data_IF_631087624302
#
_entry.id   IF_631087624302
#
_cell.length_a   1.000
_cell.length_b   1.000
_cell.length_c   1.000
_cell.angle_alpha   90.00
_cell.angle_beta   90.00
_cell.angle_gamma   90.00
#
_symmetry.space_group_name_H-M   'P 1'
#
loop_
_entity.id
_entity.type
_entity.pdbx_description
1 polymer ?
#
# COMPACT_ATOMS: atom_id res chain seq x y z
N UNK A 1 -7.92 6.29 27.85
CA UNK A 1 -8.54 5.18 26.92
C UNK A 1 -7.02 5.17 26.15
N UNK A 2 -6.16 3.73 26.51
CA UNK A 2 -5.07 3.76 25.52
C UNK A 2 -5.46 3.56 24.05
N UNK A 3 -5.61 4.73 22.98
CA UNK A 3 -5.51 4.14 21.89
C UNK A 3 -4.60 3.16 21.05
N UNK A 4 -5.39 2.18 20.71
CA UNK A 4 -5.12 0.85 19.94
C UNK A 4 -4.35 1.17 18.71
N UNK A 5 -2.95 1.75 18.71
CA UNK A 5 -2.53 2.34 17.29
C UNK A 5 -2.93 1.01 16.36
N UNK A 6 -3.63 1.25 15.18
CA UNK A 6 -3.67 0.34 14.38
C UNK A 6 -2.59 0.54 14.00
N UNK A 7 -2.52 -1.37 13.40
CA UNK A 7 -0.58 -1.42 11.65
C UNK A 7 -1.44 -2.69 11.33
N UNK A 8 -0.28 -2.07 10.07
CA UNK A 8 -1.01 -3.06 8.86
C UNK A 8 0.68 -3.23 7.98
N UNK A 9 0.50 -4.21 7.72
CA UNK A 9 1.97 -5.17 7.03
C UNK A 9 0.90 -5.88 6.32
N UNK A 10 1.86 -5.81 4.78
CA UNK A 10 1.21 -6.43 3.05
C UNK A 10 2.23 -7.23 3.28
N UNK A 11 2.04 -8.76 2.22
CA UNK A 11 3.33 -8.99 1.56
C UNK A 11 2.86 -9.32 0.53
N UNK A 12 3.58 -9.36 -0.94
CA UNK A 12 3.08 -10.06 -2.27
C UNK A 12 3.45 -11.38 -2.88
N UNK A 13 3.02 -11.92 -3.01
CA UNK A 13 3.06 -13.05 -3.51
C UNK A 13 3.01 -13.52 -4.92
N UNK A 14 3.32 -14.25 -5.68
CA UNK A 14 3.25 -14.88 -6.94
C UNK A 14 3.30 -16.22 -7.04
N UNK A 15 2.57 -16.81 -7.49
CA UNK A 15 2.23 -18.50 -7.45
C UNK A 15 2.73 -19.13 -6.46
N UNK A 16 2.66 -18.66 -4.94
CA UNK A 16 2.91 -19.36 -3.59
C UNK A 16 3.96 -18.51 -3.37
N UNK A 17 4.76 -18.20 -4.17
CA UNK A 17 6.03 -18.19 -3.75
C UNK A 17 6.35 -16.69 -3.76
N UNK A 18 7.34 -16.48 -2.64
CA UNK A 18 8.01 -15.03 -2.79
C UNK A 18 8.87 -14.64 -3.82
N UNK A 19 8.23 -13.79 -4.65
CA UNK A 19 9.46 -12.99 -5.80
C UNK A 19 11.08 -12.85 -5.41
N UNK A 20 11.52 -13.79 -5.85
CA UNK A 20 13.27 -13.74 -5.48
C UNK A 20 13.68 -12.72 -5.83
N UNK A 21 13.10 -12.04 -6.76
CA UNK A 21 13.64 -10.50 -7.03
C UNK A 21 12.80 -9.50 -6.69
N UNK A 22 13.25 -7.87 -6.61
CA UNK A 22 12.76 -6.98 -6.28
C UNK A 22 11.56 -6.82 -7.55
N UNK A 23 10.20 -6.88 -6.78
CA UNK A 23 8.90 -6.26 -7.64
C UNK A 23 8.91 -5.10 -7.92
N UNK A 24 9.70 -3.96 -7.35
CA UNK A 24 9.64 -2.60 -7.57
C UNK A 24 9.87 -2.25 -9.18
N UNK A 25 10.39 -3.21 -9.78
CA UNK A 25 10.78 -2.96 -11.51
C UNK A 25 9.51 -3.50 -11.69
N UNK A 26 8.37 -4.37 -11.83
CA UNK A 26 7.75 -4.92 -12.67
C UNK A 26 6.07 -4.16 -11.77
N UNK A 27 6.34 -4.08 -10.69
CA UNK A 27 4.70 -3.42 -10.00
C UNK A 27 4.98 -2.15 -9.36
N UNK A 28 4.32 -1.29 -9.70
CA UNK A 28 4.27 -0.05 -9.16
C UNK A 28 2.97 -0.24 -7.81
N UNK A 29 3.61 -0.13 -6.77
CA UNK A 29 2.24 -0.62 -5.52
C UNK A 29 2.30 1.24 -4.47
N UNK A 30 1.24 1.17 -4.25
CA UNK A 30 0.61 2.95 -3.44
C UNK A 30 -0.24 2.60 -2.66
N UNK A 31 0.66 2.76 -1.52
CA UNK A 31 -0.58 2.89 -0.49
C UNK A 31 -1.01 4.27 -0.14
N UNK A 32 -2.32 4.65 0.34
CA UNK A 32 -3.53 5.82 0.18
C UNK A 32 -4.50 6.02 0.90
N UNK A 33 -4.03 6.92 1.59
CA UNK A 33 -5.62 7.33 2.58
C UNK A 33 -6.33 8.02 1.26
N UNK A 34 -7.46 7.80 0.82
CA UNK A 34 -8.81 8.13 0.37
C UNK A 34 -9.50 8.83 1.13
N UNK A 35 -10.29 10.49 1.01
CA UNK A 35 -10.81 10.73 1.73
C UNK A 35 -12.05 11.04 0.52
N UNK A 36 -13.17 10.49 0.48
CA UNK A 36 -14.70 10.61 -0.46
C UNK A 36 -15.44 11.50 -0.13
N UNK A 37 -16.00 12.22 -1.02
CA UNK A 37 -17.48 13.10 -0.48
C UNK A 37 -18.50 13.68 -1.51
N UNK A 38 -19.28 13.05 -1.52
CA UNK A 38 -20.82 13.06 -2.57
C UNK A 38 -20.86 15.10 -2.50
N UNK A 39 -20.88 15.44 -3.67
CA UNK A 39 -21.30 16.68 -4.04
C UNK A 39 -23.24 16.56 -3.26
N UNK A 40 -23.77 18.50 -3.23
CA UNK A 40 -24.78 18.36 -2.82
C UNK A 40 -25.49 18.04 -3.67
N UNK A 41 -25.59 17.97 -5.37
CA UNK A 41 -26.21 17.15 -6.37
C UNK A 41 -26.28 15.51 -5.93
N UNK A 42 -25.55 14.60 -5.61
CA UNK A 42 -26.04 13.09 -4.99
C UNK A 42 -25.53 12.83 -6.45
N UNK A 43 -24.43 13.42 -7.28
CA UNK A 43 -24.30 12.36 -8.58
C UNK A 43 -22.99 12.65 -9.03
N UNK A 44 -22.10 13.82 -8.12
CA UNK A 44 -20.70 13.85 -8.69
C UNK A 44 -20.21 13.69 -6.72
N UNK A 45 -19.16 13.03 -6.99
CA UNK A 45 -18.25 13.00 -6.14
C UNK A 45 -16.91 13.82 -6.17
N UNK A 46 -16.12 14.21 -5.11
CA UNK A 46 -14.56 14.02 -5.11
C UNK A 46 -14.22 13.61 -4.07
N UNK A 47 -12.23 13.28 -4.58
CA UNK A 47 -11.96 11.80 -4.39
C UNK A 47 -10.16 13.24 -4.05
N UNK A 48 -10.09 12.63 -2.32
CA UNK A 48 -8.53 13.70 -2.30
C UNK A 48 -7.79 11.95 -1.72
N UNK A 49 -6.59 12.15 -2.51
CA UNK A 49 -5.71 10.85 -2.25
C UNK A 49 -4.14 11.76 -1.15
N UNK A 50 -4.06 10.84 -0.80
CA UNK A 50 -2.69 11.17 0.00
C UNK A 50 -1.96 9.57 0.03
N UNK A 51 -0.78 9.80 -0.44
CA UNK A 51 -0.17 8.53 -0.68
C UNK A 51 0.44 8.66 0.67
N UNK A 52 1.28 7.61 1.10
CA UNK A 52 1.40 7.01 2.28
C UNK A 52 2.98 6.59 1.93
N UNK A 53 3.97 6.76 2.24
CA UNK A 53 5.44 6.12 1.85
C UNK A 53 5.19 4.43 2.24
N UNK A 54 5.94 3.73 1.59
CA UNK A 54 6.05 2.10 1.94
C UNK A 54 7.36 1.94 2.57
N UNK A 55 7.62 1.39 3.59
CA UNK A 55 8.95 1.00 4.33
C UNK A 55 8.78 -0.80 4.81
N UNK A 56 9.80 -0.84 4.55
CA UNK A 56 10.33 -2.96 5.08
C UNK A 56 9.92 -2.31 6.62
N UNK A 57 9.04 -3.37 7.17
CA UNK A 57 8.48 -3.68 8.49
C UNK A 57 9.63 -3.42 9.18
N UNK A 58 9.55 -2.73 10.54
CA UNK A 58 10.56 -2.66 11.96
C UNK A 58 9.89 -3.58 13.00
N UNK A 59 11.31 -3.99 13.34
CA UNK A 59 10.85 -5.28 14.34
C UNK A 59 9.97 -4.28 15.69
N UNK A 60 8.83 -4.78 16.32
CA UNK A 60 8.66 -4.68 17.68
C UNK A 60 7.02 -3.87 16.85
N UNK A 61 6.95 -2.94 15.66
CA UNK A 61 5.94 -2.23 15.40
C UNK A 61 4.60 -2.77 15.34
N UNK A 62 4.54 -4.16 15.51
CA UNK A 62 2.88 -4.61 16.15
C UNK A 62 2.92 -4.72 17.48
N UNK A 63 2.68 -3.63 18.58
CA UNK A 63 3.02 -3.53 19.72
C UNK A 63 3.95 -4.34 20.92
N UNK A 64 5.46 -4.49 20.06
CA UNK A 64 6.59 -5.06 20.41
C UNK A 64 6.30 -6.53 20.58
N UNK A 65 5.08 -6.75 20.18
CA UNK A 65 5.16 -8.57 19.79
C UNK A 65 6.32 -8.75 19.00
N UNK A 66 7.16 -9.64 19.00
CA UNK A 66 8.12 -9.76 18.65
C UNK A 66 8.43 -11.68 18.30
N UNK A 67 7.44 -12.53 18.77
CA UNK A 67 7.46 -14.20 18.53
C UNK A 67 6.92 -14.41 17.31
N UNK A 68 5.46 -13.74 16.97
CA UNK A 68 4.77 -14.17 15.78
C UNK A 68 5.47 -13.31 14.44
N UNK A 69 5.72 -12.31 15.12
CA UNK A 69 6.27 -11.30 13.71
C UNK A 69 7.92 -11.75 13.24
N UNK A 70 8.68 -12.56 14.02
CA UNK A 70 9.91 -12.85 13.82
C UNK A 70 9.42 -14.33 13.15
N UNK A 71 8.25 -15.73 13.88
CA UNK A 71 7.48 -16.35 12.86
C UNK A 71 7.85 -16.87 11.76
N UNK A 72 6.73 -15.12 11.43
CA UNK A 72 6.59 -15.00 9.85
C UNK A 72 7.38 -14.25 9.08
N UNK A 73 8.28 -13.58 9.49
CA UNK A 73 9.75 -12.94 9.08
C UNK A 73 9.27 -11.78 8.85
N UNK A 74 8.03 -10.99 9.67
CA UNK A 74 7.73 -9.51 9.04
C UNK A 74 9.02 -8.77 8.60
N UNK A 75 10.26 -8.63 9.30
CA UNK A 75 11.08 -7.76 9.20
C UNK A 75 11.73 -7.85 7.41
N UNK A 76 11.60 -8.66 7.17
CA UNK A 76 12.45 -9.69 5.55
C UNK A 76 11.35 -9.08 4.95
N UNK A 77 10.08 -9.94 4.51
CA UNK A 77 9.24 -10.02 3.38
C UNK A 77 7.98 -9.36 3.23
N UNK A 78 7.53 -8.60 4.70
CA UNK A 78 6.57 -7.38 4.86
C UNK A 78 6.91 -6.26 3.92
N UNK A 79 6.05 -4.98 3.48
CA UNK A 79 6.37 -3.70 3.49
C UNK A 79 4.66 -2.92 4.95
N UNK A 80 5.61 -2.46 5.26
CA UNK A 80 4.08 -1.32 5.86
C UNK A 80 4.42 -0.34 5.46
N UNK A 81 3.35 0.48 6.24
CA UNK A 81 3.22 2.29 5.86
C UNK A 81 4.07 3.03 7.02
N UNK A 82 4.73 4.09 6.75
CA UNK A 82 5.34 4.13 7.17
C UNK A 82 4.76 4.84 8.94
N UNK A 83 3.92 5.71 8.09
CA UNK A 83 2.98 6.09 9.62
C UNK A 83 1.51 5.91 9.33
N UNK A 84 0.61 5.39 10.21
CA UNK A 84 -0.61 5.40 9.93
C UNK A 84 -1.61 5.99 11.74
N UNK A 85 -1.71 7.50 11.11
CA UNK A 85 -2.63 7.91 11.65
C UNK A 85 -3.83 8.43 11.44
N UNK A 86 -4.49 7.11 10.86
CA UNK A 86 -5.66 6.97 10.83
C UNK A 86 -7.15 6.70 11.14
N UNK A 87 -8.14 7.44 11.35
CA UNK A 87 -9.59 7.20 11.95
C UNK A 87 -10.46 6.58 10.17
N UNK A 88 -10.56 5.39 10.23
CA UNK A 88 -11.94 4.89 9.54
C UNK A 88 -12.74 5.93 9.76
N UNK A 89 -13.48 6.22 9.21
CA UNK A 89 -14.62 7.48 8.65
C UNK A 89 -15.67 6.88 8.17
N UNK A 90 -16.97 6.73 8.49
CA UNK A 90 -18.30 6.09 7.20
C UNK A 90 -18.04 5.10 6.63
N UNK A 91 -19.04 4.96 6.15
CA UNK A 91 -19.22 3.65 5.04
C UNK A 91 -19.35 4.19 3.52
N UNK A 92 -19.36 3.34 2.99
CA UNK A 92 -19.75 3.47 1.67
C UNK A 92 -21.21 4.17 1.10
N UNK A 93 -21.92 4.17 2.27
CA UNK A 93 -23.47 4.47 2.05
C UNK A 93 -23.19 6.22 2.80
N UNK A 94 -21.93 6.35 2.98
CA UNK A 94 -22.03 7.94 3.86
C UNK A 94 -21.82 8.92 2.75
N UNK A 95 -22.24 10.22 2.84
CA UNK A 95 -21.83 11.17 2.29
C UNK A 95 -20.89 11.42 2.45
N UNK A 96 -19.52 11.24 3.28
CA UNK A 96 -18.17 11.70 3.58
C UNK A 96 -17.58 10.20 4.11
N UNK A 97 -16.80 9.43 3.41
CA UNK A 97 -16.08 8.74 4.21
C UNK A 97 -14.93 8.56 4.10
N UNK A 98 -13.51 8.35 5.02
CA UNK A 98 -12.05 8.02 4.75
C UNK A 98 -12.25 6.22 4.88
N UNK A 99 -10.84 5.89 3.86
CA UNK A 99 -10.52 4.70 3.83
C UNK A 99 -9.27 4.59 3.06
N UNK A 100 -8.46 3.36 3.19
CA UNK A 100 -7.26 2.97 2.92
C UNK A 100 -7.58 2.17 1.91
N UNK A 101 -6.31 2.53 0.86
CA UNK A 101 -6.69 1.66 -0.64
C UNK A 101 -4.72 1.58 -0.75
N UNK A 102 -4.92 0.23 -0.87
CA UNK A 102 -3.60 -0.50 -1.54
C UNK A 102 -3.67 -0.53 -2.94
N UNK A 103 -3.17 0.11 -3.83
CA UNK A 103 -3.39 0.15 -5.23
C UNK A 103 -1.94 -1.05 -5.84
N UNK A 104 -2.10 -2.00 -7.54
CA UNK A 104 -1.11 -2.12 -8.07
C UNK A 104 -1.11 -2.21 -9.45
N UNK A 105 -0.04 -1.57 -9.81
CA UNK A 105 -0.26 -0.92 -11.31
C UNK A 105 1.31 -1.88 -11.78
N UNK A 106 0.94 -2.16 -13.04
CA UNK A 106 2.04 -2.15 -13.90
C UNK A 106 3.61 -0.96 -13.84
N UNK A 107 4.66 -1.92 -13.72
CA UNK A 107 5.29 -0.83 -13.52
C UNK A 107 5.71 0.21 -14.76
N UNK A 108 5.76 1.59 -14.79
CA UNK A 108 5.62 2.59 -16.32
C UNK A 108 6.63 3.41 -15.95
N UNK A 109 7.58 3.57 -16.64
CA UNK A 109 9.13 4.57 -16.38
C UNK A 109 8.46 5.67 -16.37
N UNK A 110 7.56 6.37 -17.10
CA UNK A 110 6.78 7.99 -16.81
C UNK A 110 6.36 8.28 -15.30
N UNK A 111 5.78 6.91 -14.74
CA UNK A 111 5.21 7.41 -13.50
C UNK A 111 6.49 7.21 -12.63
N UNK A 112 7.51 6.46 -12.55
CA UNK A 112 8.67 6.62 -11.67
C UNK A 112 9.46 7.66 -12.10
N UNK A 113 9.64 8.31 -13.08
CA UNK A 113 10.28 9.64 -13.17
C UNK A 113 9.48 11.09 -12.80
N UNK A 114 8.26 11.04 -12.99
CA UNK A 114 7.50 11.41 -12.76
C UNK A 114 7.00 12.01 -10.95
N UNK A 115 7.61 10.89 -10.36
CA UNK A 115 7.20 10.26 -9.00
C UNK A 115 9.14 10.63 -8.57
N UNK A 116 9.94 10.94 -9.26
CA UNK A 116 11.02 10.72 -8.97
C UNK A 116 11.64 9.66 -8.05
N UNK A 117 11.10 8.89 -8.43
CA UNK A 117 11.87 7.73 -7.80
C UNK A 117 12.72 6.89 -8.49
N UNK A 118 14.09 6.58 -7.92
CA UNK A 118 14.73 5.64 -9.00
C UNK A 118 15.23 4.38 -8.40
N UNK A 119 13.47 3.97 -9.42
CA UNK A 119 13.58 2.66 -10.14
C UNK A 119 13.33 2.88 -11.38
N UNK A 120 14.31 1.89 -12.14
CA UNK A 120 14.18 1.80 -13.65
C UNK A 120 13.09 0.46 -14.14
N UNK A 121 12.25 0.45 -14.16
CA UNK A 121 11.13 -0.72 -14.52
C UNK A 121 11.58 -1.83 -15.66
N UNK A 122 11.26 -2.98 -15.46
CA UNK A 122 10.94 -3.69 -16.70
C UNK A 122 10.78 -3.91 -17.76
N UNK A 123 11.13 -4.11 -19.13
CA UNK A 123 10.26 -4.45 -19.93
C UNK A 123 9.02 -4.87 -20.15
N UNK A 124 8.17 -4.33 -20.98
CA UNK A 124 6.89 -5.36 -21.35
C UNK A 124 6.59 -6.59 -21.24
N UNK A 125 7.60 -7.21 -21.96
CA UNK A 125 7.70 -8.81 -22.16
C UNK A 125 7.56 -9.48 -20.35
N UNK A 126 8.73 -9.02 -20.17
CA UNK A 126 9.10 -9.41 -18.73
C UNK A 126 8.23 -9.03 -17.80
N UNK A 127 7.80 -8.09 -17.57
CA UNK A 127 6.26 -7.52 -16.63
C UNK A 127 5.21 -8.72 -16.69
N UNK A 128 4.78 -8.00 -18.08
CA UNK A 128 3.66 -9.59 -18.51
C UNK A 128 3.94 -10.63 -18.19
N UNK A 129 5.52 -11.39 -18.59
CA UNK A 129 5.56 -12.55 -18.15
C UNK A 129 5.49 -13.32 -16.73
N UNK A 130 5.29 -11.74 -15.70
CA UNK A 130 5.10 -11.78 -14.08
C UNK A 130 3.37 -12.10 -13.36
N UNK A 131 2.83 -11.08 -14.30
CA UNK A 131 1.79 -10.39 -14.00
C UNK A 131 0.25 -11.27 -14.92
N UNK A 132 0.34 -11.72 -15.57
CA UNK A 132 -0.37 -12.32 -16.75
C UNK A 132 -0.43 -13.87 -16.29
#
# INVERSE_FOLDING_TARGET
>A
MNLQKFDLAFQIQIDQNYPSQDLSRYLEINFSEVAFEWAPDGKSYKQNYREIPLIRCQNGRFNNETVQTDNIKLTESYQCPETIDFKFRGSFLSKKSTYMLLGFKKCLQKNMDFQQKNITCANETEINSILD
#
